data_IF_574931004529
#
_entry.id   IF_574931004529
#
_cell.length_a   1.000
_cell.length_b   1.000
_cell.length_c   1.000
_cell.angle_alpha   90.00
_cell.angle_beta   90.00
_cell.angle_gamma   90.00
#
_symmetry.space_group_name_H-M   'P 1'
#
loop_
_entity.id
_entity.type
_entity.pdbx_description
1 polymer ?
#
# COMPACT_ATOMS: atom_id res chain seq x y z
N UNK A 1 -49.58 -1.92 -34.89
CA UNK A 1 -49.00 -1.17 -33.26
C UNK A 1 -47.57 -0.38 -33.46
N UNK A 2 -47.75 0.01 -32.55
CA UNK A 2 -46.58 1.61 -32.46
C UNK A 2 -46.05 0.72 -31.19
N UNK A 3 -44.36 0.72 -31.98
CA UNK A 3 -43.30 0.56 -30.69
C UNK A 3 -42.83 2.00 -30.15
N UNK A 4 -43.17 1.37 -28.93
CA UNK A 4 -42.88 2.74 -28.63
C UNK A 4 -41.46 3.36 -28.43
N UNK A 5 -41.39 4.30 -28.59
CA UNK A 5 -40.33 5.08 -29.06
C UNK A 5 -39.45 5.85 -27.78
N UNK A 6 -38.18 4.61 -27.38
CA UNK A 6 -37.34 5.16 -26.05
C UNK A 6 -36.87 6.53 -26.33
N UNK A 7 -37.18 7.13 -25.49
CA UNK A 7 -36.98 8.21 -25.36
C UNK A 7 -35.23 8.33 -24.82
N UNK A 8 -34.23 8.09 -25.69
CA UNK A 8 -32.88 8.44 -25.02
C UNK A 8 -32.39 9.71 -24.61
N UNK A 9 -32.09 10.00 -23.05
CA UNK A 9 -32.11 11.32 -22.82
C UNK A 9 -30.58 11.35 -22.71
N UNK A 10 -29.88 12.06 -23.93
CA UNK A 10 -29.02 12.06 -24.00
C UNK A 10 -28.50 13.55 -23.17
N UNK A 11 -27.88 13.20 -21.62
CA UNK A 11 -27.27 14.23 -21.01
C UNK A 11 -25.82 14.78 -21.59
N UNK A 12 -24.78 13.97 -22.16
CA UNK A 12 -23.50 14.31 -22.36
C UNK A 12 -23.61 14.72 -24.34
N UNK A 13 -23.84 15.77 -24.82
CA UNK A 13 -23.56 15.44 -26.12
C UNK A 13 -22.34 16.94 -26.20
N UNK A 14 -21.18 16.58 -27.13
CA UNK A 14 -20.35 17.39 -27.61
C UNK A 14 -21.10 17.89 -28.78
N UNK A 15 -20.99 19.22 -29.27
CA UNK A 15 -20.71 19.98 -30.58
C UNK A 15 -20.06 20.07 -31.35
N UNK A 16 -19.77 19.54 -32.87
CA UNK A 16 -18.90 19.61 -33.42
C UNK A 16 -18.87 20.29 -34.78
N UNK A 17 -18.35 21.43 -34.77
CA UNK A 17 -18.45 22.21 -36.12
C UNK A 17 -17.90 21.46 -37.43
N UNK A 18 -18.54 20.61 -38.28
CA UNK A 18 -17.40 20.15 -39.49
C UNK A 18 -17.56 21.24 -40.84
N UNK A 19 -16.56 21.12 -41.48
CA UNK A 19 -16.00 21.77 -42.27
C UNK A 19 -17.43 21.80 -43.61
N UNK A 20 -17.96 22.72 -43.90
CA UNK A 20 -19.19 23.08 -44.58
C UNK A 20 -20.37 23.84 -43.56
N UNK A 21 -20.18 24.23 -41.98
CA UNK A 21 -20.81 25.03 -40.98
C UNK A 21 -21.89 23.95 -40.70
N UNK A 22 -21.96 22.92 -41.19
CA UNK A 22 -22.65 21.99 -40.19
C UNK A 22 -22.76 21.81 -38.96
N UNK A 23 -23.18 21.91 -37.93
CA UNK A 23 -22.84 20.93 -36.32
C UNK A 23 -23.83 19.98 -36.06
N UNK A 24 -22.48 18.60 -36.00
CA UNK A 24 -22.91 17.33 -35.57
C UNK A 24 -22.66 17.36 -34.37
N UNK A 25 -24.49 16.61 -33.09
CA UNK A 25 -23.93 16.54 -31.88
C UNK A 25 -23.37 15.21 -32.23
N UNK A 26 -22.67 14.74 -31.49
CA UNK A 26 -22.05 13.58 -30.66
C UNK A 26 -22.28 13.41 -29.48
N UNK A 27 -23.31 12.01 -30.05
CA UNK A 27 -24.38 11.32 -28.02
C UNK A 27 -23.20 10.61 -27.66
N UNK A 28 -22.59 10.64 -26.16
CA UNK A 28 -22.24 9.62 -25.63
C UNK A 28 -23.22 8.75 -24.79
N UNK A 29 -24.08 7.45 -25.47
CA UNK A 29 -24.65 6.47 -24.85
C UNK A 29 -23.63 5.96 -23.83
N UNK A 30 -23.03 6.66 -22.69
CA UNK A 30 -22.90 6.16 -21.32
C UNK A 30 -23.87 5.49 -20.98
N UNK A 31 -23.99 4.21 -20.59
CA UNK A 31 -24.71 4.08 -19.55
C UNK A 31 -24.03 3.70 -18.34
N UNK A 32 -25.27 4.79 -17.52
CA UNK A 32 -24.46 4.62 -16.13
C UNK A 32 -25.05 3.88 -15.33
N UNK A 33 -25.77 2.86 -15.76
CA UNK A 33 -25.84 1.44 -14.76
C UNK A 33 -24.50 1.09 -14.69
N UNK A 34 -23.78 0.89 -16.20
CA UNK A 34 -22.39 0.45 -16.53
C UNK A 34 -21.16 1.01 -15.97
N UNK A 35 -21.54 2.25 -15.87
CA UNK A 35 -20.23 2.97 -15.13
C UNK A 35 -20.87 3.21 -13.58
N UNK A 36 -22.01 3.01 -13.73
CA UNK A 36 -21.91 2.67 -11.68
C UNK A 36 -21.22 1.20 -11.43
N UNK A 37 -21.84 0.05 -12.06
CA UNK A 37 -21.29 -1.37 -11.89
C UNK A 37 -19.23 -1.27 -11.55
N UNK A 38 -18.88 -0.76 -12.83
CA UNK A 38 -17.29 -0.55 -12.84
C UNK A 38 -17.32 0.34 -11.79
N UNK A 39 -17.39 1.01 -11.28
CA UNK A 39 -17.09 2.11 -9.99
C UNK A 39 -17.20 1.15 -9.06
N UNK A 40 -18.49 0.14 -8.26
CA UNK A 40 -18.49 -0.35 -7.60
C UNK A 40 -17.67 -1.87 -7.24
N UNK A 41 -17.17 -2.40 -8.70
CA UNK A 41 -16.17 -3.04 -8.68
C UNK A 41 -15.03 -3.14 -8.54
N UNK A 42 -14.44 -1.52 -8.56
CA UNK A 42 -13.41 -0.68 -8.53
C UNK A 42 -12.80 -0.36 -6.42
N UNK A 43 -14.30 -0.51 -6.54
CA UNK A 43 -14.04 -0.12 -4.66
C UNK A 43 -13.99 -1.61 -4.14
N UNK A 44 -14.76 -2.52 -4.48
CA UNK A 44 -15.00 -3.72 -3.86
C UNK A 44 -13.12 -4.33 -3.91
N UNK A 45 -12.70 -3.85 -5.33
CA UNK A 45 -11.32 -4.27 -5.15
C UNK A 45 -10.01 -3.38 -4.58
N UNK A 46 -10.50 -2.52 -4.31
CA UNK A 46 -9.81 -1.48 -3.67
C UNK A 46 -9.84 -1.79 -1.62
N UNK A 47 -11.13 -2.02 -1.45
CA UNK A 47 -11.25 -2.16 0.13
C UNK A 47 -10.93 -4.14 0.15
N UNK A 48 -10.67 -5.09 -0.89
CA UNK A 48 -9.93 -6.09 -0.27
C UNK A 48 -8.42 -5.91 -0.51
N UNK A 49 -7.64 -4.97 -1.46
CA UNK A 49 -6.30 -4.74 -1.68
C UNK A 49 -5.67 -3.96 0.04
N UNK A 50 -6.57 -3.39 0.69
CA UNK A 50 -6.38 -2.64 1.64
C UNK A 50 -6.72 -3.82 2.32
N UNK A 51 -7.97 -4.39 2.65
CA UNK A 51 -7.93 -5.56 3.56
C UNK A 51 -6.60 -6.12 4.03
N UNK A 52 -6.09 -6.95 2.67
CA UNK A 52 -4.80 -7.38 2.46
C UNK A 52 -3.74 -7.26 3.06
N UNK A 53 -3.64 -5.18 2.79
CA UNK A 53 -2.31 -4.35 3.25
C UNK A 53 -2.42 -4.39 4.79
N UNK A 54 -3.93 -4.04 5.71
CA UNK A 54 -3.70 -4.32 6.58
C UNK A 54 -3.10 -5.52 7.37
N UNK A 55 -3.50 -6.80 6.58
CA UNK A 55 -3.13 -8.06 7.41
C UNK A 55 -1.67 -8.54 6.92
N UNK A 56 -1.04 -7.19 6.08
CA UNK A 56 0.67 -7.31 5.72
C UNK A 56 1.09 -7.24 7.58
N UNK A 57 1.34 -8.06 8.17
CA UNK A 57 2.07 -7.98 9.69
C UNK A 57 2.86 -6.95 9.49
N UNK A 58 2.70 -6.32 10.94
CA UNK A 58 3.68 -4.50 10.75
C UNK A 58 4.90 -5.46 11.80
N UNK A 59 5.97 -4.88 11.26
CA UNK A 59 6.95 -5.02 11.80
C UNK A 59 7.96 -4.31 12.63
N UNK A 60 8.06 -4.04 13.89
CA UNK A 60 8.55 -3.26 14.89
C UNK A 60 10.26 -3.59 14.62
N UNK A 61 11.24 -2.29 13.85
CA UNK A 61 12.60 -2.76 13.83
C UNK A 61 13.18 -2.09 15.35
N UNK A 62 13.65 -2.48 15.54
CA UNK A 62 15.23 -2.21 17.05
C UNK A 62 16.67 -2.20 16.61
N UNK A 63 17.47 -1.93 17.17
CA UNK A 63 18.96 -1.51 17.08
C UNK A 63 19.75 -1.84 18.34
N UNK A 64 20.05 -3.48 18.12
CA UNK A 64 20.93 -3.76 19.19
C UNK A 64 22.54 -3.72 19.16
N UNK A 65 23.65 -3.47 19.71
CA UNK A 65 24.68 -2.87 19.99
C UNK A 65 25.66 -3.41 20.74
N UNK A 66 26.61 -4.83 19.91
CA UNK A 66 27.93 -5.52 20.57
C UNK A 66 28.72 -4.30 21.72
N UNK A 67 29.09 -3.91 22.95
CA UNK A 67 30.27 -3.54 23.39
C UNK A 67 31.58 -4.22 23.50
N UNK A 68 32.42 -4.10 22.93
CA UNK A 68 33.58 -4.49 23.34
C UNK A 68 34.44 -4.73 24.91
N UNK A 69 33.91 -4.05 25.66
CA UNK A 69 33.93 -3.95 27.42
C UNK A 69 33.07 -3.41 28.45
N UNK A 70 32.32 -3.84 28.84
CA UNK A 70 31.43 -3.33 30.30
C UNK A 70 30.95 -4.09 30.99
N UNK A 71 29.95 -3.60 32.19
CA UNK A 71 29.79 -4.80 33.36
C UNK A 71 28.55 -5.79 32.73
N UNK A 72 28.30 -5.70 31.43
CA UNK A 72 27.78 -6.75 31.22
C UNK A 72 28.30 -7.15 29.88
N UNK A 73 27.70 -8.85 29.60
CA UNK A 73 28.14 -9.62 28.51
C UNK A 73 27.87 -8.84 27.20
N UNK A 74 29.21 -8.99 26.52
CA UNK A 74 29.06 -8.35 24.74
C UNK A 74 27.82 -8.39 23.88
N UNK A 75 27.08 -9.30 24.18
CA UNK A 75 25.94 -9.78 23.63
C UNK A 75 24.45 -9.62 24.31
N UNK A 76 24.46 -9.28 25.17
CA UNK A 76 23.14 -9.20 26.21
C UNK A 76 22.01 -8.72 25.73
N UNK A 77 22.44 -7.16 25.48
CA UNK A 77 20.97 -6.53 24.50
C UNK A 77 20.52 -7.57 22.81
N UNK A 78 21.95 -8.08 22.27
CA UNK A 78 21.14 -8.88 21.20
C UNK A 78 20.47 -10.45 21.21
N UNK A 79 21.29 -10.74 22.63
CA UNK A 79 20.48 -11.84 23.12
C UNK A 79 18.63 -11.91 23.56
N UNK A 80 18.84 -10.34 24.37
CA UNK A 80 18.01 -10.11 25.20
C UNK A 80 16.49 -10.12 23.93
N UNK A 81 16.72 -9.06 22.61
CA UNK A 81 15.85 -8.88 21.37
C UNK A 81 15.57 -11.11 20.66
N UNK A 82 17.30 -11.47 21.00
CA UNK A 82 16.54 -12.90 20.12
C UNK A 82 15.65 -13.68 20.80
N UNK A 83 15.36 -13.54 22.28
CA UNK A 83 14.25 -14.12 23.18
C UNK A 83 13.10 -13.57 23.18
N UNK A 84 12.82 -12.48 22.50
CA UNK A 84 11.46 -12.04 22.36
C UNK A 84 11.17 -12.37 20.97
N UNK A 85 11.84 -13.08 19.93
CA UNK A 85 11.34 -13.62 18.76
C UNK A 85 11.53 -12.16 17.84
N UNK A 86 12.50 -11.51 18.08
CA UNK A 86 13.35 -10.87 17.02
C UNK A 86 14.55 -11.96 15.97
N UNK A 87 14.57 -11.53 14.72
CA UNK A 87 15.64 -11.91 13.85
C UNK A 87 16.09 -10.57 13.71
N UNK A 88 17.56 -10.78 13.69
CA UNK A 88 18.22 -10.07 12.64
C UNK A 88 18.20 -9.68 11.08
N UNK A 89 17.83 -8.95 10.53
CA UNK A 89 17.84 -8.37 9.42
C UNK A 89 19.43 -7.50 8.60
N UNK A 90 20.10 -6.52 9.64
CA UNK A 90 21.40 -6.32 8.94
C UNK A 90 22.33 -6.68 10.14
N UNK A 91 23.44 -6.65 9.96
CA UNK A 91 24.91 -6.29 10.82
C UNK A 91 25.60 -5.03 9.88
N UNK A 92 25.97 -4.53 10.63
CA UNK A 92 26.66 -3.30 10.13
C UNK A 92 28.10 -3.16 11.25
N UNK A 93 29.27 -2.87 10.78
CA UNK A 93 30.50 -2.92 11.50
C UNK A 93 30.98 -1.63 11.65
N UNK A 94 31.09 -1.35 13.07
CA UNK A 94 31.18 0.37 13.10
C UNK A 94 32.66 0.18 13.75
N UNK A 95 32.97 0.94 13.13
CA UNK A 95 34.60 0.97 13.09
C UNK A 95 34.89 2.27 14.16
N UNK A 96 34.99 2.21 15.22
CA UNK A 96 35.62 3.15 16.87
C UNK A 96 36.76 2.71 16.83
N UNK A 97 37.67 3.74 16.85
CA UNK A 97 39.02 4.54 17.14
C UNK A 97 39.59 3.48 18.04
N UNK A 98 39.13 3.26 19.04
CA UNK A 98 39.24 2.36 20.36
C UNK A 98 38.60 1.30 20.40
N UNK A 99 37.38 0.81 19.85
CA UNK A 99 35.98 -0.29 19.56
C UNK A 99 35.45 -0.91 18.57
N UNK A 100 35.76 -2.37 18.33
CA UNK A 100 34.64 -2.79 17.58
C UNK A 100 33.30 -3.28 17.38
N UNK A 101 33.12 -2.46 17.84
CA UNK A 101 30.98 -2.55 17.39
C UNK A 101 30.80 -3.29 16.87
N UNK A 102 29.96 -4.04 16.82
CA UNK A 102 29.00 -4.91 15.81
C UNK A 102 26.97 -4.25 16.30
N UNK A 103 26.53 -3.59 15.33
CA UNK A 103 25.27 -2.82 15.51
C UNK A 103 24.48 -4.02 14.45
N UNK A 104 23.28 -4.42 15.31
CA UNK A 104 22.31 -5.20 14.80
C UNK A 104 21.02 -4.33 14.61
N UNK A 105 20.63 -4.77 13.34
CA UNK A 105 19.19 -3.43 12.88
C UNK A 105 18.41 -5.22 12.92
N UNK A 106 17.49 -5.41 14.38
CA UNK A 106 16.71 -6.45 14.54
C UNK A 106 14.82 -6.54 14.15
N UNK A 107 14.35 -7.30 13.29
CA UNK A 107 13.08 -7.24 13.42
C UNK A 107 11.80 -8.03 13.65
N UNK A 108 10.64 -7.84 14.46
CA UNK A 108 9.82 -9.04 14.79
C UNK A 108 8.08 -8.22 14.45
N UNK A 109 7.78 -9.45 13.63
CA UNK A 109 6.37 -9.28 13.25
C UNK A 109 5.48 -9.31 14.52
N UNK A 110 4.70 -7.69 14.29
CA UNK A 110 3.44 -7.28 15.61
C UNK A 110 2.42 -7.58 15.30
N UNK A 111 1.64 -7.84 16.06
CA UNK A 111 -0.03 -8.22 16.22
C UNK A 111 0.04 -7.24 16.47
N UNK A 112 -1.50 -6.27 16.01
CA UNK A 112 -2.02 -5.05 16.08
C UNK A 112 -2.77 -5.02 17.91
N UNK A 113 -3.20 -6.53 18.63
CA UNK A 113 -3.41 -6.66 20.08
C UNK A 113 -2.00 -6.69 21.09
N UNK A 114 -0.99 -6.02 20.80
CA UNK A 114 -0.70 -6.23 21.81
C UNK A 114 0.19 -4.54 22.69
#
# INVERSE_FOLDING_TARGET
MNKPIKENFVTNADYIVAKGGKEMAIAYDIDYQEYANALNKYCDQLEKELEECKRKRKTKQVVARTFPNGWKPRTQYLEEFLNQGYHVVMANHINDKDYQIIEYILEKEIDEDE
#
